data_IF_080737713801
#
_entry.id   IF_080737713801
#
_cell.length_a   1.000
_cell.length_b   1.000
_cell.length_c   1.000
_cell.angle_alpha   90.00
_cell.angle_beta   90.00
_cell.angle_gamma   90.00
#
_symmetry.space_group_name_H-M   'P 1'
#
loop_
_entity.id
_entity.type
_entity.pdbx_description
1 polymer ?
#
# COMPACT_ATOMS: atom_id res chain seq x y z
N UNK A 1 14.43 -27.94 44.14
CA UNK A 1 12.98 -29.14 43.97
C UNK A 1 11.78 -27.62 44.45
N UNK A 2 10.56 -28.20 44.05
CA UNK A 2 9.61 -27.27 43.77
C UNK A 2 8.44 -26.87 45.36
N UNK A 3 8.98 -28.10 45.91
CA UNK A 3 8.68 -27.50 47.72
C UNK A 3 7.09 -27.89 47.32
N UNK A 4 6.82 -28.79 46.76
CA UNK A 4 5.34 -30.01 46.68
C UNK A 4 5.44 -31.11 47.66
N UNK A 5 4.58 -31.50 48.26
CA UNK A 5 4.07 -32.46 49.35
C UNK A 5 3.44 -33.64 48.13
N UNK A 6 3.99 -34.79 48.33
CA UNK A 6 2.74 -35.46 47.66
C UNK A 6 1.16 -35.91 48.53
N UNK A 7 -0.05 -35.63 47.48
CA UNK A 7 -0.95 -35.75 48.45
C UNK A 7 -1.19 -37.38 48.98
N UNK A 8 -2.40 -37.79 49.90
CA UNK A 8 -2.53 -38.96 50.15
C UNK A 8 -2.56 -40.25 49.74
N UNK A 9 -2.20 -39.93 47.78
CA UNK A 9 -1.76 -41.65 47.57
C UNK A 9 -0.68 -41.52 46.67
N UNK A 10 0.29 -40.31 47.32
CA UNK A 10 2.18 -40.44 47.18
C UNK A 10 2.33 -39.60 46.07
N UNK A 11 1.43 -38.95 45.48
CA UNK A 11 1.67 -38.52 44.03
C UNK A 11 1.60 -37.04 44.46
N UNK A 12 2.52 -36.56 43.47
CA UNK A 12 3.15 -34.76 43.73
C UNK A 12 2.12 -34.24 42.24
N UNK A 13 1.39 -33.64 42.40
CA UNK A 13 0.75 -32.26 41.33
C UNK A 13 1.78 -31.30 41.11
N UNK A 14 1.93 -31.26 39.74
CA UNK A 14 2.87 -29.97 39.72
C UNK A 14 1.94 -29.16 38.37
N UNK A 15 1.90 -28.22 38.97
CA UNK A 15 1.20 -27.26 37.91
C UNK A 15 2.42 -26.45 37.41
N UNK A 16 1.94 -25.35 36.35
CA UNK A 16 3.00 -24.72 35.40
C UNK A 16 3.91 -23.94 36.32
N UNK A 17 3.58 -23.11 37.15
CA UNK A 17 4.34 -22.05 38.22
C UNK A 17 5.14 -23.05 39.03
N UNK A 18 4.93 -23.93 39.61
CA UNK A 18 5.52 -25.16 40.18
C UNK A 18 7.07 -25.30 39.73
N UNK A 19 7.25 -25.27 38.01
CA UNK A 19 8.01 -25.25 37.71
C UNK A 19 8.71 -24.48 36.39
N UNK A 20 7.78 -23.11 36.98
CA UNK A 20 8.47 -22.07 36.28
C UNK A 20 8.44 -22.26 34.52
N UNK A 21 7.32 -22.86 34.37
CA UNK A 21 6.78 -23.10 32.93
C UNK A 21 5.27 -22.51 33.05
N UNK A 22 5.05 -21.48 31.45
CA UNK A 22 3.52 -20.82 31.32
C UNK A 22 3.08 -21.71 31.22
N UNK A 23 1.39 -21.12 32.33
CA UNK A 23 0.12 -21.61 32.10
C UNK A 23 -0.45 -21.92 30.18
N UNK A 24 -1.30 -23.24 30.51
CA UNK A 24 -1.78 -23.08 29.10
C UNK A 24 -3.01 -22.28 28.91
N UNK A 25 -3.75 -21.72 29.98
CA UNK A 25 -4.56 -20.33 29.92
C UNK A 25 -3.88 -19.17 29.62
N UNK A 26 -2.00 -18.79 29.49
CA UNK A 26 -1.58 -17.99 29.53
C UNK A 26 -0.80 -17.08 30.74
N UNK A 27 -0.36 -16.32 30.99
CA UNK A 27 0.65 -15.84 32.08
C UNK A 27 1.20 -14.44 31.63
N UNK A 28 1.75 -14.16 32.78
CA UNK A 28 2.59 -12.52 32.38
C UNK A 28 4.01 -12.86 32.43
N UNK A 29 5.01 -13.20 31.11
CA UNK A 29 5.99 -13.04 30.89
C UNK A 29 6.89 -12.01 31.81
N UNK A 30 7.82 -12.08 32.29
CA UNK A 30 8.33 -10.99 32.98
C UNK A 30 9.93 -10.88 32.73
N UNK A 31 10.54 -11.36 31.49
CA UNK A 31 11.52 -11.30 30.88
C UNK A 31 11.23 -11.86 28.97
N UNK A 32 12.56 -11.35 28.71
CA UNK A 32 12.47 -11.81 27.22
C UNK A 32 12.17 -13.05 27.26
N UNK A 33 11.43 -13.51 25.92
CA UNK A 33 11.39 -14.59 25.02
C UNK A 33 12.44 -15.15 24.16
N UNK A 34 13.25 -15.76 24.04
CA UNK A 34 14.55 -16.22 22.70
C UNK A 34 13.96 -16.88 22.45
N UNK A 35 13.26 -16.79 20.84
CA UNK A 35 13.32 -17.93 20.26
C UNK A 35 13.66 -19.14 19.69
N UNK A 36 15.05 -18.36 19.68
CA UNK A 36 16.11 -19.14 18.96
C UNK A 36 15.94 -19.82 17.60
N UNK A 37 15.36 -18.92 16.94
CA UNK A 37 14.92 -19.17 15.56
C UNK A 37 13.59 -20.33 15.12
N UNK A 38 12.80 -20.55 15.65
CA UNK A 38 11.66 -20.98 16.00
C UNK A 38 10.23 -19.96 15.62
N UNK A 39 9.11 -20.42 15.47
CA UNK A 39 8.06 -19.61 14.44
C UNK A 39 7.11 -19.43 15.80
N UNK A 40 6.76 -18.35 16.08
CA UNK A 40 5.12 -18.51 16.56
C UNK A 40 4.26 -18.43 16.06
N UNK A 41 3.46 -19.50 15.81
CA UNK A 41 2.18 -19.60 15.70
C UNK A 41 0.96 -19.50 15.80
N UNK A 42 -0.18 -19.08 14.84
CA UNK A 42 -1.24 -18.90 15.67
C UNK A 42 -1.81 -17.84 16.22
N UNK A 43 -0.77 -16.81 15.96
CA UNK A 43 -0.96 -15.83 16.71
C UNK A 43 -2.22 -15.10 15.72
N UNK A 44 -3.17 -14.48 16.99
CA UNK A 44 -4.80 -13.33 16.37
C UNK A 44 -3.62 -12.45 15.75
N UNK A 45 -4.98 -11.40 15.59
CA UNK A 45 -4.76 -10.27 14.21
C UNK A 45 -4.27 -9.35 16.00
N UNK A 46 -3.61 -8.17 15.73
CA UNK A 46 -3.43 -7.52 16.75
C UNK A 46 -4.61 -6.23 17.00
N UNK A 47 -4.60 -5.83 18.06
CA UNK A 47 -6.06 -4.93 18.42
C UNK A 47 -4.96 -3.46 19.10
N UNK A 48 -4.03 -4.06 19.93
CA UNK A 48 -3.30 -2.47 20.69
C UNK A 48 -2.21 -2.56 20.09
N UNK A 49 -1.38 -1.01 20.29
CA UNK A 49 -0.48 -1.06 19.37
C UNK A 49 0.83 -1.75 20.10
N UNK A 50 0.68 -2.26 21.65
CA UNK A 50 1.79 -3.26 21.58
C UNK A 50 1.52 -4.75 21.36
N UNK A 51 0.89 -4.89 20.76
CA UNK A 51 0.56 -6.77 19.86
C UNK A 51 1.53 -6.32 19.17
N UNK A 52 1.58 -8.21 18.93
CA UNK A 52 2.73 -8.36 18.06
C UNK A 52 2.05 -9.10 16.81
N UNK A 53 2.42 -8.11 15.32
CA UNK A 53 1.52 -8.47 14.67
C UNK A 53 2.03 -9.98 13.68
N UNK A 54 1.49 -10.62 13.14
CA UNK A 54 1.37 -11.53 12.18
C UNK A 54 2.39 -10.92 10.67
N UNK A 55 2.82 -11.96 10.07
CA UNK A 55 3.56 -11.31 8.70
C UNK A 55 2.31 -10.72 8.14
N UNK A 56 0.74 -12.02 8.08
CA UNK A 56 -0.03 -11.56 6.95
C UNK A 56 -0.75 -10.23 7.29
N UNK A 57 -0.62 -9.88 8.49
CA UNK A 57 -1.48 -8.00 9.08
C UNK A 57 0.12 -7.45 8.09
N UNK A 58 1.21 -7.20 8.76
CA UNK A 58 2.03 -6.44 7.96
C UNK A 58 2.09 -6.22 6.69
N UNK A 59 2.20 -8.05 6.32
CA UNK A 59 1.87 -7.82 4.08
C UNK A 59 0.87 -7.55 3.86
N UNK A 60 -0.35 -7.22 4.39
CA UNK A 60 -1.64 -6.61 4.10
C UNK A 60 -1.63 -4.99 4.17
N UNK A 61 -0.97 -4.37 5.37
CA UNK A 61 -0.90 -3.31 5.71
C UNK A 61 0.25 -2.23 4.52
N UNK A 62 1.27 -3.60 4.43
CA UNK A 62 2.36 -2.70 3.82
C UNK A 62 1.50 -2.79 1.88
N UNK A 63 0.67 -3.76 1.36
CA UNK A 63 -0.13 -3.67 -0.06
C UNK A 63 -0.77 -2.63 0.33
N UNK A 64 -1.62 -2.45 1.27
CA UNK A 64 -2.36 -0.98 1.24
C UNK A 64 -1.64 0.31 1.22
N UNK A 65 -0.77 0.29 1.87
CA UNK A 65 0.04 1.60 1.66
C UNK A 65 1.19 1.98 0.40
N UNK A 66 1.02 1.03 -0.59
CA UNK A 66 1.39 0.76 -1.85
C UNK A 66 1.39 1.67 -2.81
N UNK A 67 2.14 2.60 -3.20
CA UNK A 67 1.15 3.20 -4.37
C UNK A 67 1.30 2.63 -5.82
N UNK A 68 0.30 2.89 -6.50
CA UNK A 68 0.31 1.84 -7.60
C UNK A 68 0.90 2.63 -8.90
N UNK A 69 1.69 2.14 -9.65
CA UNK A 69 1.86 2.97 -11.03
C UNK A 69 1.51 2.42 -11.89
N UNK A 70 0.83 3.39 -12.70
CA UNK A 70 -0.11 2.89 -13.95
C UNK A 70 0.86 4.04 -14.82
N UNK A 71 0.72 3.24 -16.69
CA UNK A 71 1.19 3.76 -17.63
C UNK A 71 -0.35 4.43 -18.61
N UNK A 72 -0.31 5.33 -19.35
CA UNK A 72 -1.40 5.84 -20.09
C UNK A 72 -0.93 7.02 -21.05
N UNK A 73 -1.71 6.75 -22.16
CA UNK A 73 -0.79 7.99 -23.07
C UNK A 73 -2.39 8.66 -23.36
N UNK A 74 -1.58 10.13 -23.73
CA UNK A 74 -2.82 10.95 -23.95
C UNK A 74 -2.37 11.32 -25.83
N UNK A 75 -3.47 10.90 -26.38
CA UNK A 75 -2.93 11.18 -27.79
C UNK A 75 -3.30 12.42 -28.40
N UNK A 76 -2.51 12.77 -29.59
CA UNK A 76 -2.83 13.87 -30.19
C UNK A 76 -4.50 13.87 -30.95
N UNK A 77 -4.42 12.94 -31.40
CA UNK A 77 -6.02 12.98 -31.69
C UNK A 77 -7.63 12.41 -30.82
N UNK A 78 -7.02 12.34 -29.39
CA UNK A 78 -8.22 12.01 -28.45
C UNK A 78 -8.65 13.66 -28.21
N UNK A 79 -8.21 14.28 -28.25
CA UNK A 79 -8.62 15.58 -27.53
C UNK A 79 -10.07 15.94 -28.18
N UNK A 80 -10.89 16.40 -27.26
CA UNK A 80 -12.10 16.85 -27.93
C UNK A 80 -11.95 17.89 -29.32
N UNK A 81 -13.16 18.35 -29.99
CA UNK A 81 -13.17 19.11 -31.29
C UNK A 81 -13.00 20.07 -31.01
N UNK A 82 -13.48 21.08 -29.57
CA UNK A 82 -13.53 22.38 -29.66
C UNK A 82 -12.73 22.53 -27.93
N UNK A 83 -12.64 23.69 -27.98
CA UNK A 83 -12.42 24.22 -26.32
C UNK A 83 -13.50 24.34 -25.64
N UNK A 84 -12.83 24.33 -24.44
CA UNK A 84 -12.12 23.55 -23.94
C UNK A 84 -11.90 21.96 -24.01
N UNK A 85 -10.54 21.77 -24.51
CA UNK A 85 -10.20 20.72 -24.84
C UNK A 85 -9.83 19.39 -24.03
N UNK A 86 -10.84 18.52 -23.96
CA UNK A 86 -10.33 17.78 -22.82
C UNK A 86 -10.17 16.15 -23.37
N UNK A 87 -9.92 15.08 -22.71
CA UNK A 87 -9.32 13.91 -22.92
C UNK A 87 -8.92 13.63 -21.63
N UNK A 88 -10.23 11.83 -21.50
CA UNK A 88 -9.90 11.27 -20.71
C UNK A 88 -9.49 10.09 -20.27
N UNK A 89 -8.52 9.38 -19.01
CA UNK A 89 -8.06 8.17 -19.22
C UNK A 89 -8.32 7.63 -17.57
N UNK A 90 -8.87 5.94 -18.22
CA UNK A 90 -8.94 5.52 -16.95
C UNK A 90 -8.45 4.60 -16.36
N UNK A 91 -7.83 5.13 -14.90
CA UNK A 91 -6.97 4.26 -14.04
C UNK A 91 -6.87 3.61 -12.83
N UNK A 92 -6.65 1.95 -13.41
CA UNK A 92 -7.49 0.67 -12.36
C UNK A 92 -6.93 1.06 -11.20
N UNK A 93 -7.25 1.13 -9.86
CA UNK A 93 -7.26 1.09 -8.94
C UNK A 93 -7.50 2.78 -7.96
N UNK A 94 -7.52 3.57 -9.28
CA UNK A 94 -7.71 5.21 -8.65
C UNK A 94 -9.71 4.84 -8.26
N UNK A 95 -9.75 5.46 -7.37
CA UNK A 95 -11.10 5.99 -6.58
C UNK A 95 -11.42 7.22 -5.81
N UNK A 96 -12.54 8.18 -5.79
CA UNK A 96 -12.71 9.31 -5.23
C UNK A 96 -12.01 9.72 -3.91
N UNK A 97 -11.38 8.45 -3.48
CA UNK A 97 -10.77 8.61 -2.00
C UNK A 97 -9.30 8.88 -1.99
N UNK A 98 -8.59 8.13 -3.18
CA UNK A 98 -7.07 8.30 -3.52
C UNK A 98 -6.99 9.53 -4.08
N UNK A 99 -5.64 9.72 -3.89
CA UNK A 99 -4.76 10.99 -4.25
C UNK A 99 -4.26 9.75 -5.63
N UNK A 100 -3.94 11.12 -6.93
CA UNK A 100 -3.46 10.48 -7.87
C UNK A 100 -2.57 11.70 -8.25
N UNK A 101 -1.32 11.08 -8.77
CA UNK A 101 -0.24 12.08 -9.96
C UNK A 101 0.09 11.71 -11.28
N UNK A 102 -0.14 12.54 -11.54
CA UNK A 102 0.03 11.92 -13.56
C UNK A 102 1.30 13.17 -13.69
N UNK A 103 2.84 12.40 -14.48
CA UNK A 103 3.49 13.29 -15.10
C UNK A 103 4.03 12.44 -16.35
N UNK A 104 4.58 12.91 -17.24
CA UNK A 104 5.23 12.75 -18.40
C UNK A 104 6.29 12.06 -18.36
N UNK A 105 6.31 10.74 -19.19
CA UNK A 105 7.38 10.04 -19.33
C UNK A 105 8.24 10.56 -20.68
N UNK A 106 9.17 11.35 -20.38
CA UNK A 106 10.42 11.11 -21.08
C UNK A 106 11.59 10.33 -21.36
N UNK A 107 11.95 10.33 -22.78
CA UNK A 107 12.79 9.98 -23.22
C UNK A 107 14.03 10.19 -23.76
N UNK A 108 14.86 9.24 -24.31
CA UNK A 108 16.47 9.86 -24.82
C UNK A 108 16.45 10.32 -25.59
N UNK A 109 15.56 10.84 -26.50
CA UNK A 109 16.08 12.11 -27.43
C UNK A 109 15.40 13.61 -27.27
N UNK A 110 16.11 14.46 -27.61
CA UNK A 110 15.64 15.50 -26.81
C UNK A 110 14.74 16.49 -27.72
N UNK A 111 14.74 16.32 -28.77
CA UNK A 111 13.78 16.98 -29.61
C UNK A 111 12.55 16.54 -29.65
N UNK A 112 12.20 15.12 -29.21
CA UNK A 112 11.30 14.54 -28.82
C UNK A 112 10.89 14.82 -27.97
N UNK A 113 11.51 15.20 -26.49
CA UNK A 113 11.04 15.58 -25.39
C UNK A 113 11.00 17.18 -25.17
N UNK A 114 11.68 17.90 -25.96
CA UNK A 114 11.12 19.18 -26.35
C UNK A 114 9.83 19.28 -26.63
N UNK A 115 9.23 18.76 -27.80
CA UNK A 115 7.30 18.71 -28.36
C UNK A 115 6.83 18.11 -27.14
N UNK A 116 7.19 17.39 -26.33
CA UNK A 116 6.63 16.65 -25.09
C UNK A 116 6.42 17.63 -24.29
N UNK A 117 7.40 18.82 -24.22
CA UNK A 117 7.68 19.54 -22.95
C UNK A 117 6.44 20.82 -23.35
N UNK A 118 6.38 21.01 -24.67
CA UNK A 118 5.29 21.91 -25.17
C UNK A 118 4.06 21.50 -25.14
N UNK A 119 3.88 20.17 -25.46
CA UNK A 119 2.45 19.36 -25.03
C UNK A 119 2.05 19.82 -23.95
N UNK A 120 2.66 19.26 -23.11
CA UNK A 120 2.50 19.20 -21.45
C UNK A 120 2.56 20.96 -20.76
N UNK A 121 2.70 21.32 -21.32
CA UNK A 121 2.73 22.70 -21.16
C UNK A 121 1.21 23.58 -21.82
N UNK A 122 0.78 22.88 -22.47
CA UNK A 122 -1.06 22.98 -23.29
C UNK A 122 -1.83 22.75 -22.18
N UNK A 123 -1.66 21.58 -21.17
CA UNK A 123 -2.43 20.53 -20.04
C UNK A 123 -2.58 21.63 -18.94
N UNK A 124 -3.80 22.67 -18.70
CA UNK A 124 -3.95 23.43 -17.56
C UNK A 124 -4.29 22.88 -16.58
N UNK A 125 -5.10 21.80 -16.56
CA UNK A 125 -5.23 20.51 -15.28
C UNK A 125 -5.76 20.13 -15.56
N UNK A 126 -6.10 19.20 -14.39
CA UNK A 126 -6.70 17.44 -14.46
C UNK A 126 -7.40 17.53 -13.44
N UNK A 127 -9.08 16.87 -13.97
CA UNK A 127 -9.88 16.13 -12.82
C UNK A 127 -10.04 15.13 -12.62
N UNK A 128 -10.94 14.59 -11.79
CA UNK A 128 -10.80 13.05 -11.17
C UNK A 128 -12.58 12.92 -10.89
N UNK A 129 -12.60 11.66 -11.57
CA UNK A 129 -14.40 10.91 -10.97
C UNK A 129 -14.14 9.69 -10.82
N UNK A 130 -14.32 9.43 -10.02
CA UNK A 130 -13.70 7.98 -9.92
C UNK A 130 -12.76 7.53 -10.39
N UNK A 131 -12.71 6.42 -11.15
CA UNK A 131 -11.25 6.00 -11.91
C UNK A 131 -11.09 6.37 -13.56
N UNK A 132 -11.87 7.48 -13.28
CA UNK A 132 -11.27 8.85 -14.26
C UNK A 132 -10.48 9.50 -13.84
N UNK A 133 -9.38 10.29 -14.76
CA UNK A 133 -8.62 10.88 -14.58
C UNK A 133 -8.77 12.14 -16.37
N UNK A 134 -9.45 13.51 -16.02
CA UNK A 134 -9.85 13.88 -17.20
C UNK A 134 -8.89 15.07 -17.26
N UNK A 135 -8.10 15.08 -18.31
CA UNK A 135 -7.03 16.00 -18.37
C UNK A 135 -8.09 17.31 -19.72
N UNK A 136 -7.57 18.61 -19.68
CA UNK A 136 -7.80 19.78 -20.14
C UNK A 136 -6.85 20.83 -19.94
N UNK A 137 -7.12 21.17 -22.06
CA UNK A 137 -6.69 22.55 -22.10
C UNK A 137 -7.35 23.64 -22.26
N UNK A 138 -7.15 24.08 -21.61
CA UNK A 138 -8.30 26.25 -22.12
C UNK A 138 -7.56 26.34 -23.63
N UNK A 139 -7.17 26.44 -24.00
CA UNK A 139 -6.50 27.51 -25.11
C UNK A 139 -6.63 26.36 -26.60
N UNK A 140 -5.12 25.33 -26.43
CA UNK A 140 -4.82 25.14 -27.47
C UNK A 140 -4.71 23.54 -26.94
N UNK A 141 -4.60 22.45 -27.98
CA UNK A 141 -4.21 20.72 -27.45
C UNK A 141 -3.05 20.42 -28.02
N UNK A 142 -2.70 19.51 -27.65
CA UNK A 142 -1.39 18.89 -28.16
C UNK A 142 -1.64 18.22 -29.56
N UNK A 143 -0.56 18.72 -30.01
CA UNK A 143 -0.28 17.75 -31.29
C UNK A 143 0.72 16.54 -31.71
N UNK A 144 1.28 16.03 -30.31
CA UNK A 144 2.11 14.93 -30.23
C UNK A 144 1.23 14.30 -29.11
N UNK A 145 1.59 12.81 -29.46
CA UNK A 145 1.21 11.84 -28.04
C UNK A 145 1.92 12.36 -26.43
N UNK A 146 1.12 12.71 -25.75
CA UNK A 146 1.87 12.61 -24.44
C UNK A 146 2.09 11.34 -23.51
N UNK A 147 2.69 10.25 -23.33
CA UNK A 147 2.74 9.37 -23.12
C UNK A 147 3.06 10.01 -21.18
N UNK A 148 2.07 9.11 -19.89
CA UNK A 148 1.94 9.64 -18.99
C UNK A 148 2.39 8.28 -18.17
N UNK A 149 3.13 8.39 -16.80
CA UNK A 149 2.61 7.77 -15.60
C UNK A 149 2.04 8.36 -14.65
N UNK A 150 0.77 7.81 -14.04
CA UNK A 150 -0.12 8.23 -13.31
C UNK A 150 0.27 7.12 -11.60
N UNK A 151 0.39 7.47 -10.68
CA UNK A 151 0.97 7.34 -9.43
C UNK A 151 -0.35 7.36 -8.87
N UNK A 152 -0.97 6.21 -8.04
CA UNK A 152 -2.05 6.51 -7.35
C UNK A 152 -1.95 5.60 -5.97
N UNK A 153 -1.77 6.85 -5.09
CA UNK A 153 -2.30 6.60 -3.58
C UNK A 153 -2.75 6.26 -2.81
N UNK A 154 -2.89 5.39 -2.23
CA UNK A 154 -3.20 3.76 -1.49
C UNK A 154 -3.94 4.43 -0.05
#
# INVERSE_FOLDING_TARGET
MCGKEPNSNGNVELEAENVGALPSAGGLMTGNIVMNSHQIKALGAPTDSADAATKGFVDTALSNAKTIAKTATLTAAGWSASAPYTQSVTVSGLTDTKRAMAYPVYGSNTATNLALKEACGMVSFASRSGSTLTFTCLEDKPTVNIPITVEVYV
#
